data_IF_985243906701
#
_entry.id   IF_985243906701
#
_cell.length_a   1.000
_cell.length_b   1.000
_cell.length_c   1.000
_cell.angle_alpha   90.00
_cell.angle_beta   90.00
_cell.angle_gamma   90.00
#
_symmetry.space_group_name_H-M   'P 1'
#
loop_
_entity.id
_entity.type
_entity.pdbx_description
1 polymer ?
#
# COMPACT_ATOMS: atom_id res chain seq x y z
N UNK A 1 -4.71 -9.21 -3.59
CA UNK A 1 -4.24 -8.93 -4.80
C UNK A 1 -4.70 -10.31 -6.10
N UNK A 2 -4.48 -9.55 -7.14
CA UNK A 2 -5.09 -10.94 -8.36
C UNK A 2 -4.09 -10.21 -9.65
N UNK A 3 -3.06 -9.80 -9.42
CA UNK A 3 -1.87 -9.25 -10.82
C UNK A 3 -0.84 -8.60 -10.05
N UNK A 4 -0.24 -8.77 -10.81
CA UNK A 4 1.33 -7.81 -10.31
C UNK A 4 1.24 -6.62 -10.73
N UNK A 5 0.12 -5.77 -11.52
CA UNK A 5 -0.20 -4.40 -11.65
C UNK A 5 -1.24 -4.35 -10.21
N UNK A 6 -1.56 -5.26 -9.72
CA UNK A 6 -2.32 -4.34 -7.98
C UNK A 6 -1.31 -4.00 -7.12
N UNK A 7 0.10 -3.99 -7.39
CA UNK A 7 1.09 -4.12 -6.36
C UNK A 7 2.40 -3.14 -7.16
N UNK A 8 2.80 -2.16 -6.97
CA UNK A 8 3.58 -1.51 -8.14
C UNK A 8 4.46 -0.64 -7.09
N UNK A 9 5.63 0.01 -7.56
CA UNK A 9 6.47 0.95 -7.33
C UNK A 9 7.09 1.89 -8.20
N UNK A 10 6.67 3.55 -7.58
CA UNK A 10 6.92 4.23 -8.48
C UNK A 10 8.24 5.56 -7.73
N UNK A 11 9.18 5.41 -8.73
CA UNK A 11 10.12 5.79 -9.05
C UNK A 11 9.81 7.51 -8.63
N UNK A 12 11.07 8.97 -8.35
CA UNK A 12 10.77 9.76 -8.71
C UNK A 12 10.52 10.88 -9.99
N UNK A 13 11.34 9.52 -11.19
CA UNK A 13 11.09 9.99 -12.57
C UNK A 13 9.29 9.81 -13.40
N UNK A 14 8.70 9.01 -12.17
CA UNK A 14 7.33 8.34 -12.48
C UNK A 14 7.74 7.13 -13.36
N UNK A 15 8.41 6.38 -13.03
CA UNK A 15 9.00 4.82 -14.29
C UNK A 15 8.52 4.11 -13.10
N UNK A 16 7.08 3.39 -13.52
CA UNK A 16 6.19 2.42 -12.40
C UNK A 16 6.88 0.87 -13.07
N UNK A 17 6.99 0.43 -11.48
CA UNK A 17 7.63 -0.98 -11.52
C UNK A 17 6.90 -1.85 -10.71
N UNK A 18 6.09 -2.71 -11.62
CA UNK A 18 4.65 -3.30 -11.96
C UNK A 18 5.16 -4.73 -12.09
N UNK A 19 6.45 -5.76 -11.08
CA UNK A 19 6.83 -6.91 -11.32
C UNK A 19 7.76 -7.25 -10.78
N UNK A 20 8.29 -6.73 -9.68
CA UNK A 20 9.27 -6.69 -8.81
C UNK A 20 8.76 -7.83 -7.93
N UNK A 21 10.01 -8.58 -7.68
CA UNK A 21 9.86 -10.08 -6.45
C UNK A 21 9.86 -9.14 -4.81
N UNK A 22 10.24 -8.05 -4.66
CA UNK A 22 10.15 -7.60 -3.04
C UNK A 22 9.33 -5.87 -3.33
N UNK A 23 9.43 -5.81 -2.70
CA UNK A 23 8.24 -4.02 -2.57
C UNK A 23 9.10 -3.71 -0.92
N UNK A 24 9.95 -2.37 -1.64
CA UNK A 24 10.46 -1.17 -1.04
C UNK A 24 9.21 -0.21 -0.61
N UNK A 25 9.27 -0.32 0.89
CA UNK A 25 8.24 0.78 0.98
C UNK A 25 9.40 1.92 1.56
N UNK A 26 9.58 2.63 0.82
CA UNK A 26 9.89 4.21 1.27
C UNK A 26 11.41 4.32 0.00
N UNK A 27 12.83 3.72 0.85
CA UNK A 27 13.76 3.94 0.08
C UNK A 27 14.52 2.76 -0.61
N UNK A 28 14.82 2.32 -1.78
CA UNK A 28 16.13 1.60 -2.43
C UNK A 28 16.95 2.30 -2.70
N UNK A 29 17.50 2.08 -4.05
CA UNK A 29 18.58 2.73 -4.53
C UNK A 29 17.64 4.25 -4.80
N UNK A 30 16.25 4.28 -5.11
CA UNK A 30 16.03 5.61 -5.07
C UNK A 30 14.68 5.25 -4.04
N UNK A 31 13.90 6.66 -4.17
CA UNK A 31 12.61 7.04 -3.49
C UNK A 31 11.40 6.29 -4.19
N UNK A 32 10.87 5.35 -3.84
CA UNK A 32 9.72 4.67 -4.28
C UNK A 32 8.55 4.99 -3.37
N UNK A 33 7.27 5.35 -3.72
CA UNK A 33 6.25 5.14 -3.83
C UNK A 33 5.60 4.16 -4.44
N UNK A 34 4.44 3.49 -3.45
CA UNK A 34 4.33 2.36 -3.57
C UNK A 34 2.11 2.49 -3.71
N UNK A 35 2.07 2.01 -4.92
CA UNK A 35 0.55 1.96 -5.36
C UNK A 35 -0.16 0.15 -4.52
N UNK A 36 -1.13 0.26 -3.88
CA UNK A 36 -1.82 -1.31 -3.58
C UNK A 36 -2.60 -0.93 -3.96
N UNK A 37 -3.44 -2.49 -4.20
CA UNK A 37 -5.03 -2.42 -5.04
C UNK A 37 -5.58 -3.36 -4.55
N UNK A 38 -6.87 -3.03 -4.04
CA UNK A 38 -7.65 -4.76 -3.29
C UNK A 38 -8.87 -5.12 -4.15
N UNK A 39 -8.61 -5.83 -5.57
CA UNK A 39 -9.41 -5.53 -6.90
C UNK A 39 -10.89 -6.71 -6.07
N UNK A 40 -10.73 -7.15 -5.30
CA UNK A 40 -11.84 -7.80 -4.57
C UNK A 40 -12.34 -8.22 -3.27
N UNK A 41 -12.78 -6.95 -2.68
CA UNK A 41 -13.23 -6.28 -1.63
C UNK A 41 -14.77 -6.44 -1.56
N UNK A 42 -15.17 -7.44 -0.73
CA UNK A 42 -16.23 -7.27 -0.28
C UNK A 42 -17.11 -6.27 0.88
N UNK A 43 -17.18 -5.04 0.14
CA UNK A 43 -17.29 -4.31 0.83
C UNK A 43 -18.90 -3.34 0.23
N UNK A 44 -20.05 -3.44 1.16
CA UNK A 44 -21.50 -3.40 0.84
C UNK A 44 -21.13 -1.58 1.16
N UNK A 45 -22.40 -0.69 -0.06
CA UNK A 45 -21.92 0.31 0.14
C UNK A 45 -22.30 1.33 1.66
N UNK A 46 -23.16 0.44 2.90
CA UNK A 46 -23.87 0.49 3.60
C UNK A 46 -22.60 0.06 4.92
N UNK A 47 -22.19 -0.60 4.43
CA UNK A 47 -20.90 -1.46 5.75
C UNK A 47 -20.46 -0.71 6.34
N UNK A 48 -20.27 -0.84 7.43
CA UNK A 48 -19.56 0.23 9.23
C UNK A 48 -18.49 -0.45 8.76
N UNK A 49 -17.52 0.19 8.70
CA UNK A 49 -16.17 -0.01 8.87
C UNK A 49 -15.73 0.00 10.01
N UNK A 50 -15.35 -0.74 11.08
CA UNK A 50 -15.06 -0.43 12.26
C UNK A 50 -12.93 0.04 12.61
N UNK A 51 -12.73 -0.91 12.00
CA UNK A 51 -11.37 -1.09 11.81
C UNK A 51 -10.64 -1.72 10.17
N UNK A 52 -9.31 -1.13 9.74
CA UNK A 52 -9.06 -1.57 8.41
C UNK A 52 -7.57 -1.51 8.77
N UNK A 53 -6.70 -2.17 8.14
CA UNK A 53 -5.28 -2.35 8.47
C UNK A 53 -4.79 -3.22 6.88
N UNK A 54 -3.38 -2.35 6.36
CA UNK A 54 -2.39 -3.23 5.73
C UNK A 54 -1.58 -4.45 6.11
N UNK A 55 -1.42 -5.05 6.07
CA UNK A 55 -0.73 -6.19 6.52
C UNK A 55 0.55 -6.73 5.47
N UNK A 56 1.71 -6.39 6.13
CA UNK A 56 2.68 -7.12 5.17
C UNK A 56 3.81 -8.21 5.84
N UNK A 57 4.39 -8.90 4.53
CA UNK A 57 4.62 -10.29 5.18
C UNK A 57 6.79 -9.66 4.56
N UNK A 58 7.80 -9.75 6.01
CA UNK A 58 8.86 -9.43 5.46
C UNK A 58 9.54 -10.30 4.32
N UNK A 59 9.99 -9.72 3.53
CA UNK A 59 10.69 -10.31 2.54
C UNK A 59 12.81 -10.30 2.82
N UNK A 60 13.15 -8.69 3.54
CA UNK A 60 14.09 -8.66 4.10
C UNK A 60 14.54 -8.07 5.26
N UNK A 61 15.36 -7.91 5.71
CA UNK A 61 15.66 -7.79 7.38
C UNK A 61 16.60 -6.02 7.13
N UNK A 62 14.94 -5.12 7.44
CA UNK A 62 15.18 -3.72 7.14
C UNK A 62 15.38 -2.65 8.69
N UNK A 63 16.88 -2.65 8.88
CA UNK A 63 16.74 -1.81 10.18
C UNK A 63 16.59 -0.12 10.16
N UNK A 64 17.07 0.64 11.56
CA UNK A 64 16.72 1.76 11.10
C UNK A 64 15.27 2.47 10.72
N UNK A 65 15.10 3.38 11.29
CA UNK A 65 13.40 4.55 11.24
C UNK A 65 12.71 4.47 10.07
N UNK A 66 11.31 4.23 9.68
CA UNK A 66 10.62 4.72 8.77
C UNK A 66 9.53 5.20 8.92
N UNK A 67 9.17 6.15 7.98
CA UNK A 67 7.90 6.88 8.20
C UNK A 67 7.18 7.13 6.97
N UNK A 68 5.98 6.77 7.16
CA UNK A 68 5.18 6.41 6.05
C UNK A 68 3.92 7.57 5.98
N UNK A 69 3.06 8.09 5.22
CA UNK A 69 1.69 8.59 5.03
C UNK A 69 0.69 7.58 4.14
N UNK A 70 -0.10 7.27 4.36
CA UNK A 70 -0.90 6.07 3.93
C UNK A 70 -2.16 7.51 3.42
N UNK A 71 -2.60 7.01 2.16
CA UNK A 71 -4.05 7.28 1.43
C UNK A 71 -4.54 6.50 0.87
N UNK A 72 -5.99 7.11 0.54
CA UNK A 72 -6.49 6.07 -0.49
C UNK A 72 -6.40 6.96 -1.88
N UNK A 73 -6.72 6.17 -2.71
CA UNK A 73 -7.34 6.55 -4.07
C UNK A 73 -8.76 5.80 -4.50
N UNK A 74 -9.61 7.53 -5.05
CA UNK A 74 -10.91 7.18 -5.57
C UNK A 74 -11.08 6.38 -6.45
N UNK A 75 -12.25 5.11 -6.24
CA UNK A 75 -12.54 4.71 -7.87
C UNK A 75 -11.13 3.52 -7.89
N UNK A 76 -10.52 3.32 -7.20
CA UNK A 76 -9.18 2.24 -6.97
C UNK A 76 -9.18 1.82 -8.64
N UNK A 77 -8.41 2.63 -9.54
CA UNK A 77 -8.30 2.12 -10.69
C UNK A 77 -6.73 1.35 -10.94
N UNK A 78 -6.34 0.64 -11.71
CA UNK A 78 -5.29 -0.42 -12.11
C UNK A 78 -4.22 0.32 -12.54
N UNK A 79 -3.44 0.24 -11.61
CA UNK A 79 -1.88 1.04 -11.73
C UNK A 79 -1.17 1.10 -13.29
N UNK A 80 -0.89 1.67 -13.59
CA UNK A 80 -0.40 1.75 -15.26
C UNK A 80 -0.07 3.10 -15.86
N UNK A 81 1.35 3.44 -16.55
CA UNK A 81 2.08 4.70 -16.95
C UNK A 81 2.91 4.98 -16.40
N UNK A 82 3.20 6.38 -16.67
CA UNK A 82 4.02 7.14 -16.03
C UNK A 82 3.56 8.09 -14.92
N UNK A 83 4.25 7.95 -13.88
CA UNK A 83 3.46 8.91 -12.63
C UNK A 83 1.65 8.22 -12.50
N UNK A 84 1.68 6.88 -12.13
CA UNK A 84 0.89 6.28 -12.42
C UNK A 84 -0.14 6.27 -10.98
N UNK A 85 1.01 6.10 -10.17
CA UNK A 85 0.80 6.69 -8.73
C UNK A 85 0.66 7.61 -8.25
N UNK A 86 1.33 8.71 -8.07
CA UNK A 86 2.03 9.92 -7.62
C UNK A 86 0.71 10.97 -8.41
N UNK A 87 0.61 10.57 -9.57
CA UNK A 87 -0.61 11.72 -10.79
C UNK A 87 -1.55 11.50 -9.92
N UNK A 88 -2.11 10.37 -9.16
CA UNK A 88 -3.59 10.62 -9.12
C UNK A 88 -4.13 11.20 -7.90
N UNK A 89 -5.11 11.45 -7.98
CA UNK A 89 -5.78 12.53 -6.45
C UNK A 89 -5.83 11.01 -5.74
N UNK A 90 -5.71 11.56 -4.43
CA UNK A 90 -5.85 11.19 -3.18
C UNK A 90 -6.81 11.35 -1.83
N UNK A 91 -7.16 10.40 -1.21
CA UNK A 91 -8.53 11.09 0.22
C UNK A 91 -7.65 12.40 0.88
N UNK A 92 -8.78 12.91 1.41
CA UNK A 92 -8.07 13.85 2.35
C UNK A 92 -7.88 13.64 3.31
N UNK A 93 -8.36 12.47 4.20
CA UNK A 93 -7.89 11.59 4.95
C UNK A 93 -6.43 10.94 5.16
N UNK A 94 -5.86 10.72 6.01
CA UNK A 94 -4.85 10.45 5.69
C UNK A 94 -4.16 9.89 7.18
N UNK A 95 -3.08 8.42 7.43
CA UNK A 95 -2.86 7.96 8.27
C UNK A 95 -1.05 7.60 8.26
N UNK A 96 -0.95 8.48 9.23
CA UNK A 96 0.62 8.39 9.62
C UNK A 96 1.06 7.21 9.54
N UNK A 97 1.97 6.52 9.35
CA UNK A 97 2.95 5.29 10.24
C UNK A 97 4.37 4.98 10.13
N UNK A 98 4.83 4.82 11.64
CA UNK A 98 6.19 4.77 11.76
C UNK A 98 6.27 2.95 11.87
N UNK A 99 6.62 1.92 11.07
CA UNK A 99 6.65 0.87 11.56
C UNK A 99 8.01 0.77 12.64
N UNK A 100 7.96 -0.29 13.41
CA UNK A 100 9.44 -0.99 14.20
C UNK A 100 10.42 -1.82 13.15
N UNK A 101 11.41 -1.46 13.13
CA UNK A 101 12.24 -2.32 12.57
C UNK A 101 11.73 -3.66 12.07
N UNK A 102 11.70 -3.69 10.98
CA UNK A 102 11.90 -5.71 10.34
C UNK A 102 13.13 -6.67 10.81
N UNK A 103 13.25 -7.25 11.82
CA UNK A 103 14.36 -7.87 12.26
C UNK A 103 14.25 -9.92 11.86
N UNK A 104 13.80 -10.00 10.62
CA UNK A 104 12.95 -11.19 10.91
C UNK A 104 12.19 -11.80 9.53
N UNK A 105 12.98 -12.12 8.51
CA UNK A 105 12.10 -12.75 7.24
C UNK A 105 11.09 -13.48 7.61
N UNK A 106 10.02 -13.20 7.23
CA UNK A 106 9.04 -14.23 6.44
C UNK A 106 7.70 -14.21 7.81
N UNK A 107 8.10 -12.88 9.00
CA UNK A 107 7.14 -12.70 9.52
C UNK A 107 5.79 -11.34 9.13
N UNK A 108 4.68 -11.95 9.41
CA UNK A 108 3.87 -11.26 9.34
C UNK A 108 3.10 -11.23 10.78
N UNK A 109 3.20 -10.26 11.30
CA UNK A 109 2.73 -9.47 12.53
C UNK A 109 2.36 -8.37 13.21
N UNK A 110 1.76 -8.05 14.32
CA UNK A 110 1.47 -6.61 14.71
C UNK A 110 2.27 -5.60 14.06
N UNK A 111 3.34 -5.54 14.32
CA UNK A 111 4.90 -5.03 13.98
C UNK A 111 4.66 -4.49 12.06
N UNK A 112 3.87 -5.59 11.30
CA UNK A 112 3.98 -5.47 9.96
C UNK A 112 2.60 -4.48 9.62
N UNK A 113 1.90 -4.54 10.70
CA UNK A 113 0.52 -3.98 10.29
C UNK A 113 0.90 -2.39 10.17
N UNK A 114 -0.03 -1.84 9.34
CA UNK A 114 -0.24 -0.02 9.17
C UNK A 114 -1.63 0.09 10.46
N UNK A 115 -1.44 1.25 10.82
CA UNK A 115 -2.35 1.89 12.59
C UNK A 115 -4.17 1.52 11.52
N UNK A 116 -4.92 1.89 12.42
CA UNK A 116 -6.21 1.79 11.73
C UNK A 116 -6.58 2.87 10.55
N UNK A 117 -6.63 1.89 9.39
CA UNK A 117 -6.98 3.12 7.68
C UNK A 117 -8.65 3.18 7.77
N UNK A 118 -9.35 2.70 8.77
CA UNK A 118 -11.00 3.24 8.53
C UNK A 118 -11.30 4.54 8.18
N UNK A 119 -10.47 5.55 8.49
CA UNK A 119 -11.11 6.91 8.45
C UNK A 119 -10.87 7.27 6.70
N UNK A 120 -9.45 6.30 6.41
CA UNK A 120 -9.70 6.35 4.19
C UNK A 120 -10.39 5.63 3.93
N UNK A 121 -10.99 4.89 4.38
CA UNK A 121 -11.59 3.77 4.01
C UNK A 121 -13.51 4.34 3.77
N UNK A 122 -13.26 5.11 4.97
CA UNK A 122 -15.10 5.83 5.59
C UNK A 122 -15.10 6.77 4.14
N UNK A 123 -14.00 7.28 3.97
CA UNK A 123 -14.05 8.75 3.21
C UNK A 123 -14.20 7.86 1.84
N UNK A 124 -13.57 6.60 1.27
CA UNK A 124 -13.71 6.07 -0.03
C UNK A 124 -14.91 5.57 -0.08
N UNK A 125 -16.00 5.00 0.58
CA UNK A 125 -16.65 4.07 1.00
C UNK A 125 -17.83 5.72 0.53
N UNK A 126 -17.70 6.63 1.28
CA UNK A 126 -18.87 8.06 1.45
C UNK A 126 -18.79 9.01 -0.08
N UNK A 127 -17.61 8.97 -0.71
CA UNK A 127 -17.12 9.16 -1.97
C UNK A 127 -17.73 8.60 -3.14
N UNK A 128 -18.27 6.87 -2.68
CA UNK A 128 -19.08 6.21 -4.16
C UNK A 128 -17.67 5.25 -4.28
N UNK A 129 -16.99 4.73 -3.83
CA UNK A 129 -15.83 3.82 -4.02
C UNK A 129 -16.61 2.69 -4.89
N UNK A 130 -15.92 2.09 -5.48
CA UNK A 130 -16.47 1.07 -6.36
C UNK A 130 -17.05 0.19 -6.19
N UNK A 131 -17.90 -0.96 -5.53
CA UNK A 131 -18.19 -2.52 -4.56
C UNK A 131 -17.07 -2.79 -5.76
N UNK A 132 -16.46 -3.80 -4.51
CA UNK A 132 -15.42 -4.38 -5.24
C UNK A 132 -13.86 -4.16 -4.65
N UNK A 133 -13.43 -2.66 -5.02
CA UNK A 133 -12.18 -2.76 -4.44
C UNK A 133 -11.67 -1.05 -4.09
N UNK A 134 -10.21 -1.43 -3.49
CA UNK A 134 -9.76 -0.41 -2.56
C UNK A 134 -8.45 -0.03 -3.48
N UNK A 135 -7.70 0.63 -3.11
CA UNK A 135 -6.78 1.47 -3.26
C UNK A 135 -5.83 2.00 -2.64
N UNK A 136 -4.52 2.21 -1.87
CA UNK A 136 -3.79 2.71 -0.70
C UNK A 136 -2.45 3.16 -2.20
N UNK A 137 -2.04 4.66 -1.10
CA UNK A 137 -1.04 4.80 -1.79
C UNK A 137 0.34 4.68 -0.71
N UNK A 138 0.92 4.64 -0.44
CA UNK A 138 2.39 4.87 0.96
C UNK A 138 3.35 5.15 0.16
N UNK A 139 3.65 6.66 0.79
CA UNK A 139 5.02 7.51 0.46
C UNK A 139 5.37 7.77 1.78
N UNK A 140 6.75 8.34 1.77
CA UNK A 140 7.35 8.23 3.12
C UNK A 140 9.20 8.00 3.00
N UNK A 141 9.70 7.74 4.10
CA UNK A 141 11.13 7.86 3.86
C UNK A 141 11.40 6.40 5.16
N UNK A 142 12.80 6.28 5.26
CA UNK A 142 13.27 4.55 5.59
C UNK A 142 12.49 3.54 4.56
N UNK A 143 13.30 2.63 5.30
CA UNK A 143 13.00 1.54 4.18
C UNK A 143 12.24 0.16 4.76
N UNK A 144 11.41 -0.65 4.33
CA UNK A 144 10.87 -1.75 4.55
C UNK A 144 10.50 -2.67 3.88
N UNK A 145 11.29 -3.44 3.78
CA UNK A 145 11.12 -4.22 2.27
C UNK A 145 10.29 -5.85 2.46
N UNK A 146 8.91 -5.65 1.91
CA UNK A 146 7.83 -6.68 1.90
C UNK A 146 7.97 -7.17 0.81
N UNK A 147 7.57 -8.86 0.54
CA UNK A 147 6.90 -9.48 -0.28
C UNK A 147 5.84 -9.09 -0.93
N UNK A 148 5.86 -9.08 -2.43
CA UNK A 148 5.43 -8.94 -3.74
C UNK A 148 4.49 -9.98 -3.55
N UNK A 149 3.34 -9.86 -4.96
CA UNK A 149 2.22 -10.56 -5.40
C UNK A 149 3.30 -11.70 -6.31
N UNK A 150 4.34 -10.55 -7.01
CA UNK A 150 5.67 -11.86 -7.72
C UNK A 150 6.39 -12.45 -6.58
N UNK A 151 6.52 -11.86 -5.76
CA UNK A 151 7.21 -12.64 -4.50
C UNK A 151 6.50 -14.10 -3.82
N UNK A 152 5.19 -13.85 -4.04
CA UNK A 152 4.09 -14.89 -3.88
C UNK A 152 3.61 -14.69 -2.18
N UNK A 153 3.60 -13.85 -1.76
CA UNK A 153 3.11 -13.33 -0.32
C UNK A 153 2.69 -11.96 -0.34
N UNK A 154 2.17 -11.70 -1.45
CA UNK A 154 1.24 -10.02 -1.45
C UNK A 154 0.77 -9.66 0.19
N UNK A 155 1.15 -8.05 -0.08
CA UNK A 155 0.18 -7.31 1.08
C UNK A 155 -1.25 -8.02 0.60
N UNK A 156 -2.25 -7.41 2.12
CA UNK A 156 -3.41 -8.25 2.12
C UNK A 156 -4.06 -7.00 2.98
#
# INVERSE_FOLDING_TARGET
MTTGSDDVEEQPDGYLYVGSSDMELGTDSELQTVGLRFASIDLPADAVVSEAWLEFTVDEVSPGPASYTIKGVPGAPAWSGFFGVTGLSTTAESVSWAPPEWNSIGVSGPDQRSPDLAPIVRELVAGGAAPGALSFVIAGSGRRTAESFEGGVPPR
#
